data_IF_084608552152
#
_entry.id   IF_084608552152
#
_cell.length_a   1.000
_cell.length_b   1.000
_cell.length_c   1.000
_cell.angle_alpha   90.00
_cell.angle_beta   90.00
_cell.angle_gamma   90.00
#
_symmetry.space_group_name_H-M   'P 1'
#
loop_
_entity.id
_entity.type
_entity.pdbx_description
1 polymer ?
#
# COMPACT_ATOMS: atom_id res chain seq x y z
N UNK A 1 -15.23 31.48 -33.43
CA UNK A 1 -15.08 30.53 -32.38
C UNK A 1 -16.13 29.92 -32.14
N UNK A 2 -17.04 28.96 -32.23
CA UNK A 2 -17.86 28.34 -31.86
C UNK A 2 -17.89 27.72 -29.92
N UNK A 3 -18.41 28.07 -28.98
CA UNK A 3 -18.36 27.65 -28.01
C UNK A 3 -18.97 26.38 -27.44
N UNK A 4 -18.38 25.48 -27.10
CA UNK A 4 -18.66 24.22 -26.98
C UNK A 4 -19.97 24.49 -26.63
N UNK A 5 -21.03 23.69 -26.75
CA UNK A 5 -22.38 23.23 -25.80
C UNK A 5 -22.21 22.59 -24.61
N UNK A 6 -22.87 23.29 -24.26
CA UNK A 6 -22.97 22.58 -22.06
C UNK A 6 -23.19 21.32 -22.08
N UNK A 7 -23.99 20.48 -22.90
CA UNK A 7 -24.08 19.35 -23.49
C UNK A 7 -22.45 18.29 -23.54
N UNK A 8 -21.82 19.22 -24.59
CA UNK A 8 -20.22 18.39 -25.21
C UNK A 8 -19.52 18.49 -23.63
N UNK A 9 -19.37 19.88 -22.71
CA UNK A 9 -18.81 20.00 -21.65
C UNK A 9 -19.37 19.18 -20.81
N UNK A 10 -20.71 18.89 -20.47
CA UNK A 10 -21.12 17.56 -19.75
C UNK A 10 -20.35 16.32 -19.89
N UNK A 11 -20.50 16.21 -21.42
CA UNK A 11 -19.89 14.72 -21.85
C UNK A 11 -18.04 14.88 -21.39
N UNK A 12 -17.82 15.73 -21.83
CA UNK A 12 -15.89 15.68 -21.22
C UNK A 12 -16.13 15.13 -20.00
N UNK A 13 -16.63 16.20 -19.17
CA UNK A 13 -16.29 16.28 -17.52
C UNK A 13 -17.01 14.93 -16.92
N UNK A 14 -17.87 14.36 -17.72
CA UNK A 14 -18.31 12.65 -17.66
C UNK A 14 -17.39 11.75 -17.79
N UNK A 15 -16.70 11.95 -19.00
CA UNK A 15 -15.59 11.13 -19.67
C UNK A 15 -14.07 11.09 -18.57
N UNK A 16 -14.16 12.01 -18.11
CA UNK A 16 -12.94 12.53 -17.39
C UNK A 16 -12.98 11.94 -15.73
N UNK A 17 -14.71 12.28 -15.74
CA UNK A 17 -14.70 11.55 -14.02
C UNK A 17 -14.75 9.93 -14.20
N UNK A 18 -15.23 9.27 -15.74
CA UNK A 18 -15.07 7.84 -15.54
C UNK A 18 -13.63 7.37 -15.63
N UNK A 19 -12.84 7.93 -16.04
CA UNK A 19 -10.99 7.89 -16.65
C UNK A 19 -10.86 7.99 -14.68
N UNK A 20 -10.82 9.36 -14.28
CA UNK A 20 -9.96 9.74 -13.61
C UNK A 20 -10.85 8.38 -12.17
N UNK A 21 -12.06 7.90 -12.29
CA UNK A 21 -12.66 6.75 -11.37
C UNK A 21 -11.64 5.34 -11.29
N UNK A 22 -11.23 5.26 -12.35
CA UNK A 22 -9.92 3.66 -12.80
C UNK A 22 -9.21 3.58 -11.90
N UNK A 23 -8.64 4.93 -11.07
CA UNK A 23 -7.27 4.58 -10.68
C UNK A 23 -7.66 4.40 -8.99
N UNK A 24 -6.93 3.88 -8.45
CA UNK A 24 -7.09 3.60 -7.05
C UNK A 24 -5.77 4.98 -6.00
N UNK A 25 -6.56 6.10 -5.10
CA UNK A 25 -5.25 6.55 -5.00
C UNK A 25 -5.17 6.69 -3.64
N UNK A 26 -4.23 6.66 -2.32
CA UNK A 26 -3.76 6.82 -1.07
C UNK A 26 -5.05 7.70 -0.90
N UNK A 27 -5.24 9.19 -1.43
CA UNK A 27 -6.15 9.91 -1.15
C UNK A 27 -7.80 9.35 -0.73
N UNK A 28 -8.19 8.65 -1.27
CA UNK A 28 -9.49 7.95 -1.40
C UNK A 28 -9.47 7.27 0.25
N UNK A 29 -8.37 6.74 0.92
CA UNK A 29 -8.88 6.12 1.86
C UNK A 29 -7.20 6.28 3.21
N UNK A 30 -7.46 8.04 3.50
CA UNK A 30 -6.08 8.29 3.90
C UNK A 30 -5.16 7.44 5.22
N UNK A 31 -6.59 7.06 5.88
CA UNK A 31 -6.26 6.60 7.34
C UNK A 31 -5.69 4.98 6.55
N UNK A 32 -6.19 4.33 6.01
CA UNK A 32 -5.87 3.04 5.51
C UNK A 32 -4.28 2.91 4.89
N UNK A 33 -4.11 4.06 3.74
CA UNK A 33 -2.75 4.34 3.45
C UNK A 33 -1.81 4.87 4.65
N UNK A 34 -2.60 5.81 5.66
CA UNK A 34 -1.28 5.82 6.77
C UNK A 34 -1.10 4.24 7.40
N UNK A 35 -1.93 3.17 7.75
CA UNK A 35 -1.74 2.38 7.95
C UNK A 35 -0.93 1.27 7.56
N UNK A 36 -1.16 1.21 5.90
CA UNK A 36 0.39 0.48 5.15
C UNK A 36 1.44 1.44 5.37
N UNK A 37 1.69 2.71 5.31
CA UNK A 37 2.68 2.96 5.22
C UNK A 37 3.60 2.77 6.78
N UNK A 38 2.99 2.75 8.15
CA UNK A 38 3.12 2.07 8.89
C UNK A 38 3.35 1.00 9.17
N UNK A 39 2.70 -0.16 8.51
CA UNK A 39 3.54 -1.46 8.32
C UNK A 39 4.46 -1.82 7.61
N UNK A 40 4.93 -0.96 6.24
CA UNK A 40 6.09 -0.92 5.96
C UNK A 40 7.42 -0.24 6.33
N UNK A 41 7.35 0.20 7.60
CA UNK A 41 7.82 0.99 8.26
C UNK A 41 8.57 -0.14 9.09
N UNK A 42 7.33 -0.68 10.13
CA UNK A 42 7.40 -1.97 11.02
C UNK A 42 7.84 -2.53 10.37
N UNK A 43 8.02 -3.33 9.23
CA UNK A 43 8.43 -4.25 8.62
C UNK A 43 9.86 -4.03 8.22
N UNK A 44 10.50 -2.73 8.26
CA UNK A 44 11.69 -2.32 8.02
C UNK A 44 12.37 -2.71 9.60
N UNK A 45 12.13 -1.70 10.52
CA UNK A 45 12.23 -1.68 11.50
C UNK A 45 12.75 -2.83 12.40
N UNK A 46 11.41 -3.94 12.19
CA UNK A 46 11.76 -5.14 12.73
C UNK A 46 12.91 -6.18 12.28
N UNK A 47 13.38 -6.09 10.63
CA UNK A 47 14.11 -6.13 9.92
C UNK A 47 15.30 -5.72 10.32
N UNK A 48 15.41 -4.48 10.46
CA UNK A 48 16.48 -3.45 11.04
C UNK A 48 17.33 -4.30 12.54
N UNK A 49 16.16 -4.52 13.67
CA UNK A 49 16.65 -5.16 14.58
C UNK A 49 17.02 -6.63 15.01
N UNK A 50 16.48 -6.89 13.98
CA UNK A 50 17.08 -8.68 13.97
C UNK A 50 18.15 -8.59 13.72
N UNK A 51 18.98 -7.75 13.28
CA UNK A 51 20.32 -7.70 12.45
C UNK A 51 21.22 -6.87 13.08
N UNK A 52 20.43 -6.16 13.87
CA UNK A 52 21.44 -5.42 15.02
C UNK A 52 22.24 -6.27 16.24
N UNK A 53 23.27 -5.79 16.94
CA UNK A 53 23.87 -6.95 17.77
C UNK A 53 23.58 -6.48 19.06
N UNK A 54 23.39 -5.10 19.26
CA UNK A 54 22.70 -4.69 20.56
C UNK A 54 20.75 -4.44 20.38
N UNK A 55 19.96 -4.64 19.40
CA UNK A 55 18.57 -3.94 19.16
C UNK A 55 18.52 -2.69 19.05
N UNK A 56 19.64 -1.63 18.68
CA UNK A 56 19.52 -0.65 18.74
C UNK A 56 18.97 -0.27 17.09
N UNK A 57 17.43 0.53 17.33
CA UNK A 57 17.01 1.17 16.08
C UNK A 57 17.62 2.29 15.49
N UNK A 58 18.45 2.38 14.53
CA UNK A 58 18.90 3.15 13.42
C UNK A 58 18.10 3.74 12.86
N UNK A 59 17.06 4.97 13.15
CA UNK A 59 15.81 5.53 12.19
C UNK A 59 16.01 5.57 10.64
N UNK A 60 16.84 6.45 10.31
CA UNK A 60 17.41 6.49 9.14
C UNK A 60 18.16 5.52 8.44
N UNK A 61 18.14 4.40 9.10
CA UNK A 61 18.43 2.97 8.15
C UNK A 61 17.08 2.32 8.23
N UNK A 62 16.22 2.08 8.86
CA UNK A 62 14.76 1.82 8.88
C UNK A 62 14.42 2.43 7.66
N UNK A 63 14.47 3.76 7.41
CA UNK A 63 13.41 4.86 6.48
C UNK A 63 14.23 4.62 5.21
N UNK A 64 15.53 3.95 5.07
CA UNK A 64 15.76 3.94 3.59
C UNK A 64 16.24 2.35 3.31
N UNK A 65 15.57 1.66 3.94
CA UNK A 65 15.13 0.01 3.85
C UNK A 65 13.96 0.04 3.78
N UNK A 66 12.75 1.14 4.10
CA UNK A 66 11.36 1.01 3.72
C UNK A 66 10.99 1.58 2.61
N UNK A 67 12.20 2.84 2.39
CA UNK A 67 11.59 3.87 1.16
C UNK A 67 11.66 2.82 -0.52
N UNK A 68 12.76 1.89 -0.84
CA UNK A 68 12.03 1.27 -1.87
C UNK A 68 10.58 0.37 -2.12
N UNK A 69 9.98 -0.30 -1.12
CA UNK A 69 8.80 -0.90 -0.47
C UNK A 69 7.63 0.27 -0.55
N UNK A 70 7.41 1.68 -0.05
CA UNK A 70 7.10 2.68 0.11
C UNK A 70 6.48 3.08 -1.41
N UNK A 71 7.89 3.52 -2.00
CA UNK A 71 7.72 4.02 -3.51
C UNK A 71 7.04 3.29 -4.11
N UNK A 72 7.38 1.54 -4.39
CA UNK A 72 6.90 0.57 -5.23
C UNK A 72 5.01 0.25 -4.67
N UNK A 73 4.55 0.77 -3.60
CA UNK A 73 3.45 0.15 -2.85
C UNK A 73 2.20 1.63 -3.63
N UNK A 74 3.16 2.83 -3.48
CA UNK A 74 2.56 3.93 -3.59
C UNK A 74 2.11 4.49 -5.28
N UNK A 75 3.57 3.75 -5.89
CA UNK A 75 3.92 3.71 -7.29
C UNK A 75 2.73 2.87 -7.96
N UNK A 76 2.39 1.90 -7.56
CA UNK A 76 1.48 0.82 -7.90
C UNK A 76 0.11 0.70 -7.56
N UNK A 77 -0.23 1.55 -6.17
CA UNK A 77 -1.91 1.44 -6.01
C UNK A 77 -2.64 1.93 -7.30
N UNK A 78 -1.93 2.76 -7.89
CA UNK A 78 -3.69 3.10 -8.84
C UNK A 78 -3.65 1.99 -9.68
N UNK A 79 -2.75 1.12 -10.26
CA UNK A 79 -3.33 0.34 -11.23
C UNK A 79 -3.67 -1.25 -10.31
N UNK A 80 -3.54 -1.12 -9.02
CA UNK A 80 -3.58 -2.66 -8.40
C UNK A 80 -4.70 -2.33 -7.87
N UNK A 81 -5.90 -1.56 -7.56
CA UNK A 81 -6.89 -1.10 -7.29
C UNK A 81 -6.82 -1.00 -5.66
N UNK A 82 -6.15 -1.12 -4.84
CA UNK A 82 -5.96 -1.64 -3.09
C UNK A 82 -6.85 -0.64 -2.37
N UNK A 83 -7.22 0.68 -2.58
CA UNK A 83 -7.72 1.84 -2.03
C UNK A 83 -8.91 1.53 -2.18
N UNK A 84 -9.69 1.21 -3.33
CA UNK A 84 -11.09 1.00 -4.23
C UNK A 84 -11.67 -0.71 -3.55
N UNK A 85 -11.08 -1.69 -3.61
CA UNK A 85 -11.08 -2.81 -3.07
C UNK A 85 -11.27 -2.87 -1.39
N UNK A 86 -11.61 -3.56 -1.23
CA UNK A 86 -11.75 -4.02 0.77
C UNK A 86 -12.94 -3.47 0.94
N UNK A 87 -13.91 -3.37 0.58
CA UNK A 87 -15.04 -2.71 1.49
C UNK A 87 -16.06 -4.13 1.90
N UNK A 88 -15.59 -5.02 1.66
CA UNK A 88 -16.53 -6.20 1.62
C UNK A 88 -16.13 -7.06 3.04
N UNK A 89 -15.54 -6.41 3.79
CA UNK A 89 -15.51 -7.04 5.45
C UNK A 89 -13.29 -7.51 5.28
N UNK A 90 -13.26 -8.34 6.39
CA UNK A 90 -12.33 -8.69 6.46
C UNK A 90 -11.19 -9.49 5.51
N UNK A 91 -12.22 -10.59 4.98
CA UNK A 91 -11.54 -11.20 4.06
C UNK A 91 -11.39 -10.25 2.66
N UNK A 92 -12.12 -9.82 2.02
CA UNK A 92 -12.09 -8.78 1.04
C UNK A 92 -10.58 -7.63 1.21
N UNK A 93 -10.73 -6.98 2.70
CA UNK A 93 -9.31 -6.23 3.31
C UNK A 93 -8.02 -7.03 2.77
N UNK A 94 -8.15 -8.51 3.36
CA UNK A 94 -6.80 -9.21 3.03
C UNK A 94 -6.67 -9.34 1.57
N UNK A 95 -7.70 -9.91 0.57
CA UNK A 95 -6.95 -9.66 -0.64
C UNK A 95 -6.81 -8.31 -1.28
N UNK A 96 -7.68 -7.65 -1.04
CA UNK A 96 -6.98 -6.40 -2.00
C UNK A 96 -5.70 -5.92 -0.96
N UNK A 97 -4.98 -6.12 -0.09
CA UNK A 97 -3.54 -6.16 0.54
C UNK A 97 -2.83 -7.37 -0.79
N UNK A 98 -3.32 -8.55 -0.86
CA UNK A 98 -2.53 -9.31 -1.31
C UNK A 98 -2.33 -9.10 -2.95
N UNK A 99 -3.34 -8.36 -3.51
CA UNK A 99 -3.29 -7.74 -5.10
C UNK A 99 -2.22 -6.84 -5.11
N UNK A 100 -2.24 -5.95 -4.18
CA UNK A 100 -1.19 -4.97 -3.96
C UNK A 100 0.11 -5.55 -3.78
N UNK A 101 0.24 -6.22 -2.88
CA UNK A 101 1.04 -6.67 -2.33
C UNK A 101 2.23 -7.43 -3.70
N UNK A 102 1.30 -8.39 -4.41
CA UNK A 102 1.61 -9.25 -5.59
C UNK A 102 2.86 -8.82 -7.06
N UNK A 103 2.52 -7.04 -6.86
CA UNK A 103 3.11 -6.29 -7.66
C UNK A 103 4.14 -5.59 -7.21
N UNK A 104 3.31 -4.75 -5.81
CA UNK A 104 4.33 -4.04 -4.88
C UNK A 104 5.64 -4.17 -4.78
N UNK A 105 5.59 -5.55 -4.11
CA UNK A 105 6.97 -6.03 -3.06
C UNK A 105 7.83 -6.41 -4.28
N UNK A 106 7.38 -7.30 -4.67
CA UNK A 106 8.67 -7.88 -5.75
C UNK A 106 9.27 -6.61 -6.63
N UNK A 107 8.49 -5.34 -6.81
CA UNK A 107 9.38 -4.38 -7.29
C UNK A 107 10.18 -3.86 -6.54
N UNK A 108 9.52 -3.41 -4.83
CA UNK A 108 9.97 -3.04 -4.24
C UNK A 108 11.78 -3.71 -3.75
N UNK A 109 11.58 -4.58 -4.26
CA UNK A 109 12.82 -6.15 -4.09
C UNK A 109 13.89 -5.80 -4.99
N UNK A 110 13.69 -5.58 -6.56
CA UNK A 110 13.75 -5.05 -7.53
C UNK A 110 14.76 -3.33 -7.64
N UNK A 111 14.39 -2.77 -6.71
CA UNK A 111 14.31 -1.18 -6.43
C UNK A 111 15.53 -1.07 -5.37
N UNK A 112 15.58 -2.06 -4.32
CA UNK A 112 16.23 -1.85 -3.70
C UNK A 112 17.63 -2.59 -4.08
N UNK A 113 17.86 -3.41 -4.88
CA UNK A 113 19.05 -4.04 -5.66
C UNK A 113 18.88 -2.54 -6.40
N UNK A 114 18.79 -1.87 -7.24
CA UNK A 114 18.93 -0.79 -7.98
C UNK A 114 19.66 0.02 -7.24
N UNK A 115 18.56 0.44 -5.77
CA UNK A 115 19.58 1.17 -5.23
C UNK A 115 20.76 0.96 -4.61
N UNK A 116 21.12 -0.21 -3.79
CA UNK A 116 22.44 -0.92 -3.12
C UNK A 116 23.27 -1.46 -4.09
N UNK A 117 23.24 -1.33 -5.82
CA UNK A 117 24.02 -1.48 -6.84
C UNK A 117 24.21 -3.48 -6.40
N UNK A 118 23.64 -4.17 -5.83
CA UNK A 118 23.67 -5.44 -5.99
C UNK A 118 22.56 -5.84 -5.94
N UNK A 119 22.25 -7.23 -6.49
CA UNK A 119 20.80 -8.41 -6.49
C UNK A 119 20.76 -8.55 -4.76
N UNK A 120 19.67 -8.49 -4.47
CA UNK A 120 18.96 -8.90 -2.92
C UNK A 120 19.88 -10.36 -2.82
N UNK A 121 19.75 -11.00 -1.73
CA UNK A 121 20.36 -12.43 -1.42
C UNK A 121 19.11 -12.87 -1.21
N UNK A 122 19.15 -14.45 -1.85
CA UNK A 122 17.61 -15.20 -2.11
C UNK A 122 16.64 -15.21 -0.38
N UNK A 123 17.21 -15.43 0.58
CA UNK A 123 16.55 -15.62 1.86
C UNK A 123 15.78 -14.93 2.23
N UNK A 124 17.17 -13.26 1.96
CA UNK A 124 16.23 -11.97 2.06
C UNK A 124 14.82 -11.83 1.51
N UNK A 125 14.71 -12.28 0.40
CA UNK A 125 13.39 -11.90 -0.84
C UNK A 125 12.36 -12.90 0.15
N UNK A 126 12.90 -14.23 0.11
CA UNK A 126 11.80 -14.96 0.38
C UNK A 126 11.37 -14.45 2.09
N UNK A 127 11.98 -14.24 2.81
CA UNK A 127 11.73 -13.28 4.42
C UNK A 127 10.71 -11.82 3.97
N UNK A 128 11.21 -10.96 3.04
CA UNK A 128 10.68 -9.88 2.46
C UNK A 128 8.78 -10.15 1.95
N UNK A 129 9.23 -11.43 1.25
CA UNK A 129 7.90 -12.03 0.92
C UNK A 129 7.14 -11.74 2.12
N UNK A 130 7.14 -13.12 2.65
CA UNK A 130 6.46 -13.74 3.96
C UNK A 130 5.75 -12.35 4.56
N UNK A 131 6.83 -11.75 4.79
CA UNK A 131 6.94 -10.80 6.24
C UNK A 131 6.23 -9.37 5.74
N UNK A 132 5.97 -9.45 4.95
CA UNK A 132 5.45 -7.96 4.62
C UNK A 132 3.79 -8.31 3.97
N UNK A 133 3.91 -9.81 3.49
CA UNK A 133 2.28 -10.31 3.06
C UNK A 133 1.38 -10.47 4.58
N UNK A 134 2.10 -10.79 5.66
CA UNK A 134 1.60 -11.38 7.36
C UNK A 134 1.12 -9.82 7.72
N UNK A 135 2.03 -8.66 7.63
CA UNK A 135 2.22 -7.28 8.42
C UNK A 135 1.12 -6.61 7.28
N UNK A 136 1.01 -6.50 6.16
CA UNK A 136 0.04 -5.58 5.19
C UNK A 136 -0.97 -6.14 5.14
N UNK A 137 -1.20 -7.63 4.92
CA UNK A 137 -2.46 -8.67 5.23
C UNK A 137 -3.47 -8.39 6.65
N UNK A 138 -2.30 -8.75 7.51
CA UNK A 138 -2.76 -8.49 9.28
C UNK A 138 -3.04 -6.94 9.19
N UNK A 139 -2.57 -6.29 9.15
CA UNK A 139 -2.31 -4.14 9.47
C UNK A 139 -4.05 -4.10 8.87
N UNK A 140 -4.38 -4.51 7.60
CA UNK A 140 -5.90 -4.23 6.31
C UNK A 140 -6.61 -5.07 7.27
N UNK A 141 -6.57 -6.60 7.55
CA UNK A 141 -7.50 -6.65 8.31
C UNK A 141 -8.06 -6.01 9.21
N UNK A 142 -7.16 -6.34 10.21
CA UNK A 142 -7.28 -5.69 11.83
C UNK A 142 -7.62 -4.42 11.17
N UNK A 143 -7.79 -3.19 10.72
CA UNK A 143 -8.19 -2.28 10.65
C UNK A 143 -9.68 -2.20 9.91
N UNK A 144 -10.14 -3.69 9.34
CA UNK A 144 -11.33 -3.74 8.79
C UNK A 144 -12.33 -4.00 10.25
N UNK A 145 -11.80 -4.92 10.66
CA UNK A 145 -12.25 -5.11 12.35
C UNK A 145 -12.75 -4.43 12.50
N UNK A 146 -11.47 -3.44 13.01
CA UNK A 146 -11.79 -2.18 13.68
C UNK A 146 -12.93 -1.31 13.65
N UNK A 147 -12.91 -0.95 12.12
CA UNK A 147 -13.83 0.01 11.55
C UNK A 147 -15.33 -0.42 11.46
N UNK A 148 -15.54 -1.92 11.51
CA UNK A 148 -16.66 -2.29 11.61
C UNK A 148 -17.06 -2.26 12.52
N UNK A 149 -16.42 -2.27 13.65
CA UNK A 149 -16.74 -2.22 15.32
C UNK A 149 -17.44 -1.04 15.54
N UNK A 150 -16.80 0.13 15.04
CA UNK A 150 -16.88 1.57 15.31
C UNK A 150 -17.83 1.88 14.78
N UNK A 151 -18.26 1.69 13.28
CA UNK A 151 -19.51 1.88 12.49
C UNK A 151 -20.92 1.23 13.05
N UNK A 152 -20.78 -0.02 13.71
CA UNK A 152 -21.60 -0.84 14.56
C UNK A 152 -22.08 -0.17 15.71
N UNK A 153 -21.27 0.76 16.59
CA UNK A 153 -21.35 1.53 17.75
C UNK A 153 -22.57 2.78 17.54
N UNK A 154 -22.53 3.08 16.30
CA UNK A 154 -23.43 4.45 15.94
C UNK A 154 -24.40 4.11 15.56
N UNK A 155 -24.84 2.81 15.53
CA UNK A 155 -25.97 2.34 14.39
C UNK A 155 -26.83 2.32 16.15
N UNK A 156 -26.27 1.95 17.33
CA UNK A 156 -27.00 1.19 18.45
C UNK A 156 -27.12 2.73 19.08
#
# INVERSE_FOLDING_TARGET
>A
MATPSSFQTKLEMSGIEEETGKFSTPMEKPILAAVDFAALVAFAGVGKASHSADGALDIQAVLTTALPFLLAWYATCPFTGVYKDGDGGVISAGKAAAKGWVVAVPLGCALRGVIKGYVPPAPFVIVTLIATLVILGGSRMLYSVVEDKMSGKEEA
#
